data_IF_606047316236
#
_entry.id   IF_606047316236
#
_cell.length_a   1.000
_cell.length_b   1.000
_cell.length_c   1.000
_cell.angle_alpha   90.00
_cell.angle_beta   90.00
_cell.angle_gamma   90.00
#
_symmetry.space_group_name_H-M   'P 1'
#
loop_
_entity.id
_entity.type
_entity.pdbx_description
1 polymer ?
#
# COMPACT_ATOMS: atom_id res chain seq x y z
N UNK A 1 -6.80 16.97 -23.49
CA UNK A 1 -5.36 15.18 -23.51
C UNK A 1 -6.66 14.69 -22.75
N UNK A 2 -7.01 13.53 -23.29
CA UNK A 2 -8.03 12.53 -22.41
C UNK A 2 -7.73 12.30 -21.13
N UNK A 3 -8.60 12.51 -20.52
CA UNK A 3 -8.42 11.77 -18.96
C UNK A 3 -8.50 10.21 -19.23
N UNK A 4 -7.61 9.52 -19.02
CA UNK A 4 -7.75 8.05 -19.35
C UNK A 4 -8.46 8.02 -17.47
N UNK A 5 -9.64 7.40 -17.59
CA UNK A 5 -10.32 7.21 -16.43
C UNK A 5 -10.28 5.47 -16.72
N UNK A 6 -8.92 5.20 -16.27
CA UNK A 6 -8.53 4.06 -15.39
C UNK A 6 -9.60 3.34 -14.65
N UNK A 7 -9.92 2.43 -14.82
CA UNK A 7 -10.75 1.45 -13.93
C UNK A 7 -10.28 1.25 -12.89
N UNK A 8 -9.53 2.13 -11.81
CA UNK A 8 -8.81 1.35 -10.74
C UNK A 8 -9.72 0.55 -10.05
N UNK A 9 -9.33 -0.31 -9.56
CA UNK A 9 -9.92 -1.53 -8.45
C UNK A 9 -10.39 -0.89 -7.38
N UNK A 10 -11.17 -1.66 -6.70
CA UNK A 10 -11.29 -1.60 -5.21
C UNK A 10 -10.19 -0.74 -4.12
N UNK A 11 -8.98 -0.75 -4.47
CA UNK A 11 -7.65 -0.08 -3.72
C UNK A 11 -6.72 0.31 -4.66
N UNK A 12 -5.94 1.14 -4.67
CA UNK A 12 -4.41 1.58 -5.13
C UNK A 12 -3.44 0.48 -4.82
N UNK A 13 -3.40 0.45 -2.99
CA UNK A 13 -2.51 -0.34 -2.14
C UNK A 13 -2.85 -1.72 -2.86
N UNK A 14 -1.44 -2.54 -2.61
CA UNK A 14 -1.98 -4.25 -2.25
C UNK A 14 -0.85 -4.82 -2.57
N UNK A 15 -0.62 -5.88 -1.51
CA UNK A 15 0.56 -6.89 -0.96
C UNK A 15 0.15 -8.33 -1.73
N UNK A 16 1.64 -8.57 -2.46
CA UNK A 16 0.91 -9.82 -3.18
C UNK A 16 0.87 -11.11 -1.71
N UNK A 17 -0.09 -12.03 -2.50
CA UNK A 17 -0.24 -13.16 -1.27
C UNK A 17 0.95 -13.86 -0.91
N UNK A 18 2.82 -13.58 -1.12
CA UNK A 18 3.68 -13.71 -0.88
C UNK A 18 4.22 -13.36 -0.04
N UNK A 19 4.03 -11.70 0.25
CA UNK A 19 4.85 -10.49 0.57
C UNK A 19 4.76 -10.96 1.93
N UNK A 20 5.90 -11.18 2.72
CA UNK A 20 5.46 -10.96 4.70
C UNK A 20 5.47 -9.78 5.23
N UNK A 21 4.85 -10.04 5.91
CA UNK A 21 4.34 -8.63 6.99
C UNK A 21 4.89 -8.75 8.27
N UNK A 22 4.92 -8.17 8.99
CA UNK A 22 5.73 -7.68 10.19
C UNK A 22 4.77 -8.25 11.38
N UNK A 23 4.38 -9.13 12.01
CA UNK A 23 3.70 -9.05 12.95
C UNK A 23 3.78 -9.07 14.32
N UNK A 24 2.90 -9.67 15.53
CA UNK A 24 3.49 -9.92 17.24
C UNK A 24 3.89 -10.60 16.80
N UNK A 25 3.29 -11.97 16.48
CA UNK A 25 4.13 -13.61 16.29
C UNK A 25 5.27 -13.80 15.37
N UNK A 26 5.71 -12.60 14.91
CA UNK A 26 6.68 -12.77 13.57
C UNK A 26 6.43 -12.66 12.61
N UNK A 27 7.52 -12.68 11.28
CA UNK A 27 6.77 -12.38 9.80
C UNK A 27 5.83 -13.53 9.32
N UNK A 28 4.52 -12.70 8.91
CA UNK A 28 3.62 -13.67 8.45
C UNK A 28 3.22 -13.06 7.12
N UNK A 29 2.92 -14.51 5.99
CA UNK A 29 2.71 -13.94 5.04
C UNK A 29 1.32 -13.51 4.42
N UNK A 30 1.17 -13.29 3.65
CA UNK A 30 0.08 -12.14 3.25
C UNK A 30 -1.37 -12.60 3.26
N UNK A 31 -1.41 -13.44 3.08
CA UNK A 31 -2.64 -14.08 2.60
C UNK A 31 -2.41 -14.94 3.56
N UNK A 32 -2.10 -15.00 4.56
CA UNK A 32 -2.57 -16.08 6.35
C UNK A 32 -2.31 -14.82 7.21
N UNK A 33 -2.66 -13.79 6.80
CA UNK A 33 -3.24 -12.24 8.02
C UNK A 33 -4.51 -12.37 7.66
N UNK A 34 -4.89 -12.44 9.37
CA UNK A 34 -6.64 -12.74 10.06
C UNK A 34 -6.81 -11.52 10.51
N UNK A 35 -8.00 -11.11 10.34
CA UNK A 35 -8.51 -9.95 11.43
C UNK A 35 -7.90 -10.17 13.03
N UNK A 36 -7.97 -9.57 13.27
CA UNK A 36 -7.52 -9.68 15.27
C UNK A 36 -5.94 -9.33 15.16
N UNK A 37 -4.96 -10.00 14.14
CA UNK A 37 -4.01 -10.05 13.98
C UNK A 37 -2.92 -8.62 14.56
N UNK A 38 -2.21 -8.92 14.85
CA UNK A 38 -1.20 -6.89 15.56
C UNK A 38 -0.29 -7.57 14.59
N UNK A 39 -0.35 -6.04 13.74
CA UNK A 39 0.69 -5.65 12.39
C UNK A 39 1.76 -4.91 13.18
N UNK A 40 2.89 -4.89 12.59
CA UNK A 40 3.96 -3.51 13.15
C UNK A 40 3.53 -2.82 12.50
N UNK A 41 3.34 -1.36 12.86
CA UNK A 41 3.06 -0.25 12.47
C UNK A 41 4.21 0.97 12.47
N UNK A 42 4.31 1.67 11.44
CA UNK A 42 5.29 2.74 11.48
C UNK A 42 4.68 3.98 13.09
N UNK A 43 5.65 4.47 13.57
CA UNK A 43 5.67 5.07 14.92
C UNK A 43 5.47 4.47 15.72
N UNK A 44 6.42 3.42 15.72
CA UNK A 44 6.94 2.43 17.32
C UNK A 44 5.64 1.40 17.63
N UNK A 45 4.76 1.05 17.33
CA UNK A 45 3.38 -0.07 17.98
C UNK A 45 2.96 -1.16 17.21
N UNK A 46 1.95 -2.05 17.10
CA UNK A 46 1.05 -2.54 16.93
C UNK A 46 -0.49 -1.86 16.83
N UNK A 47 -0.87 -2.03 15.69
CA UNK A 47 -1.84 -1.68 14.87
C UNK A 47 -3.30 -2.69 14.60
N UNK A 48 -4.11 -3.65 15.28
CA UNK A 48 -5.57 -4.89 15.24
C UNK A 48 -5.39 -4.18 13.62
N UNK A 49 -5.58 -5.91 12.91
CA UNK A 49 -6.09 -5.49 11.61
C UNK A 49 -7.49 -5.81 11.89
N UNK A 50 -8.18 -5.00 11.17
CA UNK A 50 -9.89 -4.93 11.29
C UNK A 50 -10.27 -5.80 10.07
N UNK A 51 -9.77 -5.71 8.99
CA UNK A 51 -10.25 -6.40 7.44
C UNK A 51 -9.08 -6.81 6.45
N UNK A 52 -9.27 -7.74 6.19
CA UNK A 52 -8.43 -8.26 5.02
C UNK A 52 -9.39 -8.40 3.56
N UNK A 53 -8.90 -7.70 2.57
CA UNK A 53 -9.70 -8.62 1.47
C UNK A 53 -8.47 -8.77 0.07
N UNK A 54 -8.72 -9.17 -0.52
CA UNK A 54 -8.52 -9.61 -2.24
C UNK A 54 -8.59 -8.87 -3.32
N UNK A 55 -7.56 -8.83 -4.20
CA UNK A 55 -8.09 -8.09 -5.75
C UNK A 55 -7.07 -9.06 -6.49
N UNK A 56 -7.77 -9.06 -7.75
CA UNK A 56 -6.60 -9.36 -9.19
C UNK A 56 -6.18 -7.86 -9.73
N UNK A 57 -5.44 -7.63 -10.31
CA UNK A 57 -5.26 -6.66 -11.08
C UNK A 57 -6.10 -6.69 -11.89
N UNK A 58 -6.73 -5.37 -11.95
CA UNK A 58 -8.19 -5.74 -13.18
C UNK A 58 -7.80 -4.83 -14.44
N UNK A 59 -6.45 -3.82 -14.03
CA UNK A 59 -6.22 -2.93 -15.50
C UNK A 59 -5.36 -3.59 -16.16
N UNK A 60 -4.83 -4.39 -17.51
CA UNK A 60 -3.60 -4.68 -17.79
C UNK A 60 -2.65 -3.72 -18.24
N UNK A 61 -2.95 -2.51 -18.14
CA UNK A 61 -1.83 -1.14 -17.35
C UNK A 61 -1.19 -1.28 -16.24
N UNK A 62 -1.63 -2.08 -15.21
CA UNK A 62 -1.01 -2.22 -13.86
C UNK A 62 0.23 -3.01 -13.76
N UNK A 63 1.19 -2.76 -13.47
CA UNK A 63 2.48 -4.24 -13.47
C UNK A 63 2.95 -4.20 -12.38
N UNK A 64 2.56 -5.67 -11.87
CA UNK A 64 3.26 -5.65 -10.63
C UNK A 64 4.74 -5.15 -10.52
N UNK A 65 4.93 -4.70 -9.14
CA UNK A 65 6.57 -3.89 -9.10
C UNK A 65 7.01 -5.19 -7.73
N UNK A 66 8.13 -5.26 -7.84
CA UNK A 66 8.54 -6.46 -7.32
C UNK A 66 10.24 -5.60 -6.70
N UNK A 67 10.25 -5.55 -5.32
CA UNK A 67 11.48 -4.87 -4.45
C UNK A 67 12.43 -5.53 -4.88
N UNK A 68 13.66 -5.02 -5.27
CA UNK A 68 14.82 -5.42 -5.47
C UNK A 68 15.64 -5.85 -4.63
N UNK A 69 16.02 -6.37 -4.38
CA UNK A 69 17.17 -7.09 -2.84
C UNK A 69 18.69 -6.57 -3.10
N UNK A 70 19.56 -6.24 -2.09
CA UNK A 70 21.00 -6.34 -2.93
C UNK A 70 21.78 -7.31 -2.22
N UNK A 71 21.05 -8.20 -1.56
CA UNK A 71 21.86 -9.30 -1.10
C UNK A 71 22.06 -10.94 -2.17
N UNK A 72 21.43 -10.26 -3.48
CA UNK A 72 21.59 -11.31 -4.53
C UNK A 72 20.05 -12.28 -4.75
N UNK A 73 19.42 -12.05 -3.82
CA UNK A 73 17.94 -13.01 -3.49
C UNK A 73 16.97 -12.00 -4.53
N UNK A 74 15.68 -13.05 -4.44
CA UNK A 74 15.07 -12.35 -5.11
C UNK A 74 13.91 -11.78 -3.60
N UNK A 75 13.40 -10.64 -3.61
CA UNK A 75 12.73 -10.06 -2.24
C UNK A 75 11.24 -10.79 -2.64
N UNK A 76 10.94 -11.47 -1.51
CA UNK A 76 9.31 -11.68 -1.44
C UNK A 76 8.65 -10.46 -1.66
N UNK A 77 8.26 -9.36 -1.26
CA UNK A 77 8.15 -8.03 -1.23
C UNK A 77 7.29 -7.92 -2.87
N UNK A 78 5.92 -8.16 -3.44
CA UNK A 78 5.81 -7.42 -4.47
C UNK A 78 4.52 -6.73 -4.22
N UNK A 79 4.04 -5.80 -5.39
CA UNK A 79 3.84 -4.17 -4.59
C UNK A 79 2.49 -4.38 -6.13
N UNK A 80 1.39 -3.80 -5.95
CA UNK A 80 0.91 -3.01 -6.84
C UNK A 80 1.78 -1.55 -7.34
N UNK A 81 1.67 -1.37 -8.52
CA UNK A 81 2.11 0.14 -8.98
C UNK A 81 2.19 1.22 -8.33
N UNK A 82 0.61 1.53 -7.93
CA UNK A 82 0.52 3.19 -7.09
C UNK A 82 0.84 2.29 -5.68
N UNK A 83 1.14 1.31 -5.02
CA UNK A 83 2.04 0.75 -3.49
C UNK A 83 2.65 2.12 -3.36
N UNK A 84 2.29 3.13 -2.49
CA UNK A 84 2.61 4.09 -1.42
C UNK A 84 4.18 3.39 -0.79
N UNK A 85 5.33 3.65 -0.76
CA UNK A 85 6.38 3.05 -0.02
C UNK A 85 7.52 4.30 0.51
N UNK A 86 7.23 4.07 2.01
CA UNK A 86 8.38 5.02 2.52
C UNK A 86 9.15 5.43 2.46
N UNK A 87 10.01 6.65 2.24
CA UNK A 87 11.32 7.09 1.79
C UNK A 87 11.76 8.03 2.78
N UNK A 88 12.90 7.79 3.30
CA UNK A 88 13.63 8.62 4.25
C UNK A 88 15.10 9.48 3.36
N UNK A 89 14.82 10.62 3.09
CA UNK A 89 16.42 10.78 2.53
C UNK A 89 16.85 12.26 2.94
N UNK A 90 18.30 12.06 2.76
CA UNK A 90 18.56 13.49 3.30
C UNK A 90 17.80 14.90 2.67
N UNK A 91 17.36 15.26 1.53
CA UNK A 91 16.91 16.63 0.90
C UNK A 91 15.57 16.39 1.23
N UNK A 92 14.65 15.28 1.34
CA UNK A 92 13.59 15.31 1.79
C UNK A 92 12.91 16.83 2.46
N UNK A 93 13.55 16.91 3.54
CA UNK A 93 13.17 18.09 4.64
C UNK A 93 13.56 19.76 3.82
N UNK A 94 14.61 19.50 3.15
CA UNK A 94 14.60 20.98 2.01
C UNK A 94 13.81 20.75 1.28
N UNK A 95 13.45 19.82 0.40
CA UNK A 95 12.69 19.87 -0.87
C UNK A 95 11.14 19.93 -0.69
N UNK A 96 10.37 19.17 0.17
CA UNK A 96 8.94 18.88 0.60
C UNK A 96 9.01 19.51 1.79
N UNK A 97 9.48 19.51 2.89
CA UNK A 97 8.94 20.11 4.08
C UNK A 97 8.87 19.22 5.14
N UNK A 98 9.26 18.15 4.70
CA UNK A 98 9.18 16.76 5.49
C UNK A 98 10.45 15.91 5.12
N UNK A 99 10.47 15.27 6.71
CA UNK A 99 11.87 14.46 6.70
C UNK A 99 11.49 12.99 6.14
N UNK A 100 10.10 13.02 5.67
CA UNK A 100 9.79 10.83 5.33
C UNK A 100 8.79 11.71 4.15
N UNK A 101 8.95 10.81 2.99
CA UNK A 101 7.52 10.91 2.13
C UNK A 101 7.23 9.96 1.49
N UNK A 102 5.79 9.66 1.25
CA UNK A 102 5.55 8.97 0.36
C UNK A 102 5.57 8.40 -1.20
N UNK A 103 6.07 7.41 -1.49
CA UNK A 103 6.46 7.60 -3.44
C UNK A 103 5.71 6.11 -3.94
N UNK A 104 5.08 6.31 -5.13
CA UNK A 104 4.86 5.39 -5.55
C UNK A 104 5.73 4.44 -6.27
N UNK A 105 5.45 2.82 -5.56
CA UNK A 105 6.43 1.99 -6.16
C UNK A 105 6.53 2.10 -7.80
N UNK A 106 6.26 2.41 -8.48
CA UNK A 106 6.28 2.62 -10.04
C UNK A 106 7.74 3.74 -10.18
N UNK A 107 7.48 4.58 -9.76
CA UNK A 107 8.76 5.75 -9.73
C UNK A 107 9.66 5.45 -9.14
N UNK A 108 9.61 4.75 -7.77
CA UNK A 108 10.76 4.04 -7.36
C UNK A 108 11.80 3.10 -8.20
N UNK A 109 10.97 2.67 -9.12
CA UNK A 109 11.88 1.83 -10.50
C UNK A 109 12.70 2.50 -10.85
N UNK A 110 12.72 3.64 -11.32
CA UNK A 110 13.54 4.54 -12.30
C UNK A 110 14.78 4.78 -11.49
N UNK A 111 15.30 4.78 -10.42
CA UNK A 111 16.12 4.69 -9.42
C UNK A 111 16.52 3.17 -8.64
N UNK A 112 15.80 2.10 -9.28
CA UNK A 112 16.38 1.13 -9.17
C UNK A 112 15.81 -0.02 -7.46
N UNK A 113 15.00 0.72 -6.89
CA UNK A 113 14.55 -0.22 -5.61
C UNK A 113 13.45 -0.55 -5.75
N UNK A 114 12.88 -1.14 -6.84
CA UNK A 114 11.49 -1.86 -7.59
C UNK A 114 12.19 -1.91 -8.92
N UNK A 115 11.25 -3.14 -9.23
CA UNK A 115 11.33 -3.76 -10.90
C UNK A 115 9.86 -4.23 -11.35
N UNK A 116 9.24 -3.83 -12.38
CA UNK A 116 7.93 -3.99 -13.09
C UNK A 116 8.21 -5.65 -13.41
N UNK A 117 7.02 -6.35 -12.46
CA UNK A 117 7.22 -7.81 -12.87
C UNK A 117 6.01 -8.60 -13.59
N UNK A 118 6.30 -8.05 -15.07
CA UNK A 118 5.31 -8.54 -15.84
C UNK A 118 4.58 -10.06 -15.85
N UNK A 119 5.80 -11.02 -15.33
CA UNK A 119 5.82 -12.72 -15.76
C UNK A 119 4.54 -12.77 -14.84
N UNK A 120 4.30 -12.60 -13.31
CA UNK A 120 3.56 -12.70 -12.00
C UNK A 120 2.18 -12.36 -12.47
N UNK A 121 1.12 -13.08 -12.41
CA UNK A 121 -0.39 -12.89 -11.84
C UNK A 121 -0.54 -12.83 -10.63
N UNK A 122 -0.45 -11.80 -9.20
CA UNK A 122 -0.51 -12.04 -8.23
C UNK A 122 -1.91 -12.44 -8.08
N UNK A 123 -2.58 -12.46 -6.78
CA UNK A 123 -3.98 -12.03 -6.02
C UNK A 123 -3.52 -10.97 -4.92
N UNK A 124 -3.43 -9.97 -4.88
CA UNK A 124 -3.14 -8.91 -4.24
C UNK A 124 -4.37 -8.64 -2.73
N UNK A 125 -3.52 -9.11 -1.45
CA UNK A 125 -3.79 -8.39 -0.39
C UNK A 125 -3.84 -7.32 0.19
N UNK A 126 -5.36 -6.73 0.69
CA UNK A 126 -5.67 -5.41 1.35
C UNK A 126 -5.57 -5.54 2.40
N UNK A 127 -4.90 -4.80 3.12
CA UNK A 127 -4.83 -4.61 4.77
C UNK A 127 -5.63 -3.70 5.39
N UNK A 128 -6.87 -3.49 6.27
CA UNK A 128 -7.36 -2.32 6.77
C UNK A 128 -7.46 -2.48 7.78
N UNK A 129 -7.01 -1.14 8.83
CA UNK A 129 -6.76 -0.96 10.46
C UNK A 129 -8.09 0.37 10.57
N UNK A 130 -7.66 0.50 11.80
CA UNK A 130 -9.36 1.58 12.58
C UNK A 130 -8.52 2.95 12.06
N UNK A 131 -7.17 3.36 11.72
CA UNK A 131 -6.47 4.69 11.57
C UNK A 131 -5.67 4.45 9.83
N UNK A 132 -5.50 4.89 9.13
CA UNK A 132 -4.35 4.80 7.79
C UNK A 132 -3.64 4.49 8.71
N UNK A 133 -2.20 3.26 8.14
CA UNK A 133 -0.78 3.02 8.74
C UNK A 133 -0.15 3.10 7.48
N UNK A 134 0.94 2.56 7.94
CA UNK A 134 2.01 2.22 7.37
C UNK A 134 2.51 0.77 7.53
N UNK A 135 2.74 -0.51 7.15
CA UNK A 135 2.80 -1.60 7.76
C UNK A 135 4.17 -2.28 7.42
N UNK A 136 5.11 -2.38 8.34
CA UNK A 136 6.33 -3.14 7.96
C UNK A 136 6.23 -4.44 6.76
N UNK A 137 6.73 -4.57 5.60
CA UNK A 137 7.25 -5.67 4.91
C UNK A 137 8.42 -5.73 4.78
N UNK A 138 9.30 -6.81 4.77
CA UNK A 138 10.53 -7.07 4.76
C UNK A 138 11.45 -5.45 5.03
N UNK A 139 11.76 -4.66 4.42
CA UNK A 139 12.81 -3.74 4.69
C UNK A 139 11.93 -2.37 4.76
N UNK A 140 10.89 -2.72 3.68
CA UNK A 140 10.11 -1.18 3.56
C UNK A 140 8.63 -1.03 4.19
N UNK A 141 8.49 0.13 4.83
CA UNK A 141 7.81 0.69 5.39
C UNK A 141 6.46 1.16 4.19
N UNK A 142 5.28 0.27 3.88
CA UNK A 142 4.11 0.43 3.14
C UNK A 142 2.76 1.10 3.43
N UNK A 143 1.63 1.21 2.86
CA UNK A 143 0.73 1.90 2.85
C UNK A 143 -0.49 0.82 2.71
N UNK A 144 -0.84 0.86 4.08
CA UNK A 144 -2.42 -0.27 4.35
C UNK A 144 -3.69 0.84 3.38
N UNK A 145 -4.73 -0.10 3.13
CA UNK A 145 -5.96 0.42 2.77
C UNK A 145 -6.54 1.38 2.88
N UNK A 146 -5.99 2.59 2.14
CA UNK A 146 -7.22 3.72 2.38
C UNK A 146 -8.60 3.71 1.38
N UNK A 147 -9.95 3.47 2.44
CA UNK A 147 -11.14 3.27 1.84
C UNK A 147 -11.58 4.10 1.30
N UNK A 148 -11.92 4.00 -0.10
CA UNK A 148 -12.54 4.93 -0.75
C UNK A 148 -13.99 4.16 -0.55
N UNK A 149 -14.71 4.63 0.41
CA UNK A 149 -15.95 3.67 0.58
C UNK A 149 -17.28 3.97 -0.87
N UNK A 150 -17.08 5.36 -1.57
CA UNK A 150 -17.69 5.52 -2.57
C UNK A 150 -17.47 5.02 -4.04
N UNK A 151 -16.05 4.74 -3.73
CA UNK A 151 -15.96 3.93 -5.21
C UNK A 151 -15.99 2.08 -5.00
N UNK A 152 -15.52 2.02 -3.77
CA UNK A 152 -15.64 0.08 -3.54
C UNK A 152 -16.91 -0.29 -3.26
N UNK A 153 -18.33 0.72 -2.91
CA UNK A 153 -19.49 0.46 -3.00
C UNK A 153 -19.86 0.29 -4.80
N UNK A 154 -19.45 1.44 -5.85
CA UNK A 154 -19.70 1.24 -6.95
C UNK A 154 -19.34 0.22 -7.49
N UNK A 155 -18.08 -0.24 -7.35
CA UNK A 155 -17.19 -1.72 -8.02
C UNK A 155 -17.51 -2.83 -7.17
N UNK A 156 -18.20 -3.03 -5.97
CA UNK A 156 -17.88 -4.01 -5.67
C UNK A 156 -18.76 -3.90 -3.97
N UNK A 157 -20.15 -4.18 -4.04
CA UNK A 157 -20.92 -3.94 -3.32
C UNK A 157 -21.16 -4.99 -2.21
N UNK A 158 -20.38 -5.78 -2.13
CA UNK A 158 -20.57 -6.58 -1.13
C UNK A 158 -19.04 -6.79 -0.70
N UNK A 159 -18.24 -6.59 -1.15
CA UNK A 159 -16.61 -5.99 -0.26
C UNK A 159 -17.28 -4.67 0.33
N UNK A 160 -17.86 -3.60 -0.07
CA UNK A 160 -18.18 -2.71 0.75
C UNK A 160 -19.48 -2.99 1.89
N UNK A 161 -20.37 -3.97 2.28
CA UNK A 161 -21.00 -4.20 3.00
C UNK A 161 -20.23 -5.38 4.33
N UNK A 162 -18.91 -5.82 3.53
CA UNK A 162 -17.99 -6.46 4.22
C UNK A 162 -17.33 -5.76 5.55
N UNK A 163 -16.55 -4.60 4.27
CA UNK A 163 -16.08 -3.77 5.39
C UNK A 163 -16.55 -3.02 6.36
N UNK A 164 -17.69 -2.51 5.97
CA UNK A 164 -18.78 -1.55 6.88
C UNK A 164 -19.21 -2.47 8.11
N UNK A 165 -19.11 -4.11 7.93
CA UNK A 165 -19.78 -4.80 9.48
C UNK A 165 -18.34 -5.26 9.83
N UNK A 166 -17.61 -4.98 9.47
CA UNK A 166 -16.03 -4.40 10.97
C UNK A 166 -15.87 -3.50 10.96
N UNK A 167 -16.03 -2.53 10.22
CA UNK A 167 -15.48 -0.57 10.66
C UNK A 167 -16.81 0.09 10.17
N UNK A 168 -17.79 -0.19 11.11
CA UNK A 168 -19.20 0.70 11.03
C UNK A 168 -19.24 2.36 10.56
N UNK A 169 -17.69 2.96 11.26
CA UNK A 169 -17.40 3.97 11.66
C UNK A 169 -17.24 4.67 10.08
N UNK A 170 -16.80 3.85 9.42
CA UNK A 170 -17.08 3.99 7.54
C UNK A 170 -17.85 4.47 6.52
N UNK A 171 -19.55 4.44 7.52
CA UNK A 171 -20.78 5.20 6.72
C UNK A 171 -20.28 6.60 7.05
N UNK A 172 -19.37 7.39 7.92
CA UNK A 172 -19.78 8.62 8.51
C UNK A 172 -18.23 8.86 8.17
N UNK A 173 -18.86 10.68 7.32
CA UNK A 173 -17.82 11.06 6.90
C UNK A 173 -16.46 11.84 8.33
N UNK A 174 -16.94 11.80 9.24
CA UNK A 174 -15.94 11.80 10.61
C UNK A 174 -15.01 9.96 10.69
N UNK A 175 -16.10 8.87 10.16
CA UNK A 175 -15.15 7.87 10.54
C UNK A 175 -14.26 7.74 9.10
N UNK A 176 -14.42 8.49 8.17
CA UNK A 176 -13.68 8.52 7.15
C UNK A 176 -12.28 9.33 6.91
N UNK A 177 -12.61 10.29 7.54
CA UNK A 177 -11.39 11.43 8.27
C UNK A 177 -10.04 10.50 9.01
N UNK A 178 -10.54 9.84 9.67
CA UNK A 178 -9.21 8.96 10.56
C UNK A 178 -8.28 8.34 8.57
N UNK A 179 -8.71 7.98 8.00
CA UNK A 179 -7.46 7.77 6.70
C UNK A 179 -6.72 8.59 6.27
N UNK A 180 -6.49 9.69 6.92
CA UNK A 180 -5.39 10.98 6.43
C UNK A 180 -4.24 10.42 6.52
N UNK A 181 -3.00 10.12 5.38
CA UNK A 181 -1.20 10.80 4.97
C UNK A 181 -1.07 11.67 5.84
N UNK A 182 -0.25 11.81 6.97
CA UNK A 182 0.36 12.71 7.48
C UNK A 182 1.43 13.23 6.76
N UNK A 183 1.60 12.74 5.20
CA UNK A 183 3.26 12.63 4.81
C UNK A 183 3.05 13.19 3.49
N UNK A 184 3.82 13.96 2.84
CA UNK A 184 3.78 14.39 0.99
C UNK A 184 3.73 13.30 0.41
N UNK A 185 2.70 12.65 -0.70
CA UNK A 185 2.65 11.64 -1.72
C UNK A 185 3.66 12.66 -2.78
N UNK A 186 4.77 11.90 -3.39
CA UNK A 186 5.38 12.32 -4.47
C UNK A 186 4.89 11.92 -5.71
N UNK A 187 4.93 12.74 -6.84
CA UNK A 187 4.41 12.37 -8.06
C UNK A 187 6.14 11.96 -8.70
N UNK A 188 6.17 11.14 -10.14
CA UNK A 188 7.28 10.78 -10.54
C UNK A 188 8.27 12.00 -11.01
N UNK A 189 8.29 13.32 -11.05
CA UNK A 189 9.24 14.54 -11.15
C UNK A 189 9.79 14.43 -10.02
N UNK A 190 8.97 14.56 -8.53
CA UNK A 190 9.46 14.77 -7.43
C UNK A 190 10.38 13.63 -6.94
N UNK A 191 9.68 12.23 -7.29
CA UNK A 191 10.73 11.25 -6.66
C UNK A 191 12.53 11.66 -7.45
N UNK A 192 12.03 12.04 -8.87
CA UNK A 192 13.46 11.70 -9.51
C UNK A 192 14.23 13.05 -8.97
N UNK A 193 13.45 13.91 -8.72
CA UNK A 193 14.53 15.19 -7.70
C UNK A 193 15.25 14.91 -6.44
N UNK A 194 14.52 13.50 -5.86
CA UNK A 194 15.20 13.48 -4.70
C UNK A 194 15.93 12.67 -5.07
N UNK A 195 16.50 11.70 -6.25
CA UNK A 195 17.61 10.67 -6.16
C UNK A 195 18.30 11.05 -7.65
N UNK A 196 18.18 12.22 -7.86
CA UNK A 196 19.05 12.73 -9.36
C UNK A 196 19.65 13.78 -9.30
#
# INVERSE_FOLDING_TARGET
>A
MRGRHSRRGIASSGLSANTRVETLRGPVIARELQIGDQVKTYGGGFSTLRWVGTSRVADEASVPMRRTSFDGHESSTLVTSDQLVLVSHYQTEILFGANEVLCPAIHLADIGMFSPDPTVNPIFVHLLFDTYELVKCGDDWLESLRPNMDQIVAEDAKTAQEILSHLPKLVSQQGRAAYVRTRPVLDEREVALLFG
#
